data_IF_338976711059
#
_entry.id   IF_338976711059
#
_cell.length_a   1.000
_cell.length_b   1.000
_cell.length_c   1.000
_cell.angle_alpha   90.00
_cell.angle_beta   90.00
_cell.angle_gamma   90.00
#
_symmetry.space_group_name_H-M   'P 1'
#
loop_
_entity.id
_entity.type
_entity.pdbx_description
1 polymer ?
#
# COMPACT_ATOMS: atom_id res chain seq x y z
N UNK A 1 12.17 23.93 -6.57
CA UNK A 1 11.56 23.24 -6.96
C UNK A 1 9.89 23.78 -7.02
N UNK A 2 9.57 24.41 -8.32
CA UNK A 2 8.55 25.21 -8.42
C UNK A 2 7.13 24.45 -8.16
N UNK A 3 6.49 25.36 -7.73
CA UNK A 3 5.02 24.63 -7.99
C UNK A 3 4.45 23.51 -7.15
N UNK A 4 5.69 22.72 -6.67
CA UNK A 4 5.33 20.97 -6.23
C UNK A 4 4.98 21.05 -4.57
N UNK A 5 3.60 20.82 -3.96
CA UNK A 5 3.65 20.79 -2.54
C UNK A 5 4.48 19.57 -1.80
N UNK A 6 4.24 18.20 -2.74
CA UNK A 6 4.82 16.82 -2.39
C UNK A 6 5.24 16.00 -3.37
N UNK A 7 5.86 14.86 -3.18
CA UNK A 7 6.26 14.23 -4.26
C UNK A 7 5.86 12.53 -3.56
N UNK A 8 5.26 11.76 -4.40
CA UNK A 8 4.64 10.66 -4.23
C UNK A 8 5.43 9.87 -4.98
N UNK A 9 6.59 8.68 -3.74
CA UNK A 9 6.92 7.88 -4.78
C UNK A 9 6.75 6.95 -4.90
N UNK A 10 6.86 5.68 -5.71
CA UNK A 10 6.22 4.65 -6.61
C UNK A 10 6.98 4.16 -7.58
N UNK A 11 6.61 2.74 -7.85
CA UNK A 11 7.46 2.45 -8.87
C UNK A 11 6.57 1.05 -9.99
N UNK A 12 7.19 0.63 -11.15
CA UNK A 12 6.44 0.37 -12.07
C UNK A 12 6.43 -1.43 -11.49
N UNK A 13 7.30 -1.78 -10.54
CA UNK A 13 7.51 -3.64 -10.26
C UNK A 13 6.88 -3.73 -9.07
N UNK A 14 5.38 -3.65 -8.72
CA UNK A 14 4.84 -3.97 -7.52
C UNK A 14 4.16 -4.63 -7.32
N UNK A 15 4.46 -5.79 -8.71
CA UNK A 15 4.13 -7.37 -8.57
C UNK A 15 5.11 -8.38 -8.06
N UNK A 16 6.84 -7.68 -7.44
CA UNK A 16 7.28 -8.05 -6.93
C UNK A 16 7.07 -9.34 -5.81
N UNK A 17 7.01 -10.55 -5.70
CA UNK A 17 6.32 -10.75 -4.68
C UNK A 17 7.98 -11.38 -4.00
N UNK A 18 7.80 -11.71 -2.88
CA UNK A 18 9.28 -11.66 -2.07
C UNK A 18 10.31 -11.09 -2.00
N UNK A 19 9.88 -9.80 -2.01
CA UNK A 19 10.65 -8.63 -2.08
C UNK A 19 11.11 -8.04 -0.76
N UNK A 20 12.23 -7.26 -0.16
CA UNK A 20 12.24 -6.80 0.97
C UNK A 20 10.79 -5.45 1.41
N UNK A 21 10.57 -5.42 2.09
CA UNK A 21 9.16 -4.21 2.00
C UNK A 21 9.55 -3.55 2.65
N UNK A 22 9.32 -2.39 2.69
CA UNK A 22 8.58 -1.12 1.40
C UNK A 22 9.53 -1.35 0.71
N UNK A 23 8.88 -1.49 -1.04
CA UNK A 23 9.62 -1.79 -1.85
C UNK A 23 10.66 -1.10 -2.43
N UNK A 24 10.07 0.62 -2.06
CA UNK A 24 11.04 1.33 -3.13
C UNK A 24 11.78 2.90 -1.72
N UNK A 25 11.94 2.32 -0.65
CA UNK A 25 12.10 2.85 0.67
C UNK A 25 13.34 3.36 0.38
N UNK A 26 14.43 2.88 -0.35
CA UNK A 26 16.29 3.34 -0.86
C UNK A 26 16.26 3.97 -1.89
N UNK A 27 14.93 3.84 -2.62
CA UNK A 27 15.10 5.14 -3.86
C UNK A 27 14.52 6.16 -3.30
N UNK A 28 13.45 6.12 -2.56
CA UNK A 28 13.23 7.10 -2.02
C UNK A 28 13.96 8.42 -0.72
N UNK A 29 14.93 7.66 -0.06
CA UNK A 29 15.89 8.35 0.43
C UNK A 29 17.21 8.61 -0.31
N UNK A 30 17.10 8.00 -1.36
CA UNK A 30 18.12 8.65 -2.15
C UNK A 30 17.56 10.08 -2.91
N UNK A 31 16.14 10.18 -2.86
CA UNK A 31 15.51 11.94 -3.83
C UNK A 31 15.17 12.19 -2.14
N UNK A 32 15.24 11.71 -1.19
CA UNK A 32 15.15 12.76 -0.06
C UNK A 32 16.38 13.47 0.11
N UNK A 33 17.25 13.03 -0.02
CA UNK A 33 18.61 13.95 -0.05
C UNK A 33 18.77 15.29 -1.10
N UNK A 34 17.49 15.18 -2.09
CA UNK A 34 17.94 15.96 -2.93
C UNK A 34 16.82 17.29 -3.14
N UNK A 35 15.79 16.79 -2.28
CA UNK A 35 14.74 17.99 -2.50
C UNK A 35 14.33 17.98 -0.82
N UNK A 36 13.34 19.20 -0.67
CA UNK A 36 12.82 19.89 0.34
C UNK A 36 11.45 19.88 0.81
N UNK A 37 10.66 18.89 -0.17
CA UNK A 37 9.52 18.97 -0.32
C UNK A 37 9.10 17.28 0.32
N UNK A 38 8.12 17.58 1.43
CA UNK A 38 7.20 16.46 1.82
C UNK A 38 7.41 15.50 0.69
N UNK A 39 7.86 14.13 0.91
CA UNK A 39 7.87 12.72 0.38
C UNK A 39 6.55 11.58 0.85
N UNK A 40 5.72 11.14 -0.06
CA UNK A 40 4.85 10.40 0.28
C UNK A 40 5.67 9.04 -0.27
N UNK A 41 5.53 7.81 0.39
CA UNK A 41 6.29 6.64 0.30
C UNK A 41 5.12 5.55 -0.44
N UNK A 42 4.97 5.09 -1.16
CA UNK A 42 3.98 3.55 -1.56
C UNK A 42 4.48 2.64 -1.72
N UNK A 43 4.16 1.34 -1.45
CA UNK A 43 3.94 -0.11 -1.92
C UNK A 43 4.83 -0.60 -0.72
N UNK A 44 4.50 -1.68 -0.67
CA UNK A 44 4.68 -2.57 0.57
C UNK A 44 4.55 -2.78 1.57
N UNK A 45 3.64 -1.57 2.00
CA UNK A 45 3.55 -1.52 4.05
C UNK A 45 2.57 -2.53 4.63
N UNK A 46 2.32 -2.93 5.40
CA UNK A 46 1.85 -3.97 5.86
C UNK A 46 1.94 -4.30 7.05
N UNK A 47 2.38 -3.35 8.20
CA UNK A 47 2.36 -3.06 9.48
C UNK A 47 3.07 -1.34 10.30
N UNK A 48 2.89 -1.00 11.30
CA UNK A 48 3.43 -0.37 11.85
C UNK A 48 4.88 -0.02 11.97
N UNK A 49 5.58 -1.22 12.41
CA UNK A 49 6.95 -1.69 12.55
C UNK A 49 7.24 -0.66 11.37
N UNK A 50 7.08 -0.61 10.21
CA UNK A 50 7.73 -0.45 8.74
C UNK A 50 7.12 0.61 7.89
N UNK A 51 5.89 1.31 8.97
CA UNK A 51 5.83 2.50 8.80
C UNK A 51 6.37 3.27 9.14
N UNK A 52 6.76 3.25 10.87
CA UNK A 52 6.98 3.68 11.35
C UNK A 52 8.84 3.88 11.29
N UNK A 53 9.63 3.00 11.04
CA UNK A 53 10.72 2.80 10.49
C UNK A 53 10.91 4.19 8.77
N UNK A 54 10.42 4.08 8.28
CA UNK A 54 10.44 4.57 7.07
C UNK A 54 10.16 6.12 7.16
N UNK A 55 8.86 6.54 8.73
CA UNK A 55 9.19 8.22 9.15
C UNK A 55 10.21 8.44 9.90
N UNK A 56 10.70 7.24 10.75
CA UNK A 56 12.27 7.76 11.20
C UNK A 56 12.90 8.12 10.11
N UNK A 57 13.46 7.85 8.68
CA UNK A 57 14.52 7.59 7.99
C UNK A 57 13.64 9.14 6.74
N UNK A 58 12.67 10.13 7.89
CA UNK A 58 12.47 11.55 6.61
C UNK A 58 11.58 11.13 5.89
N UNK A 59 10.89 10.02 5.46
CA UNK A 59 9.72 10.05 5.01
C UNK A 59 8.44 10.73 5.67
N UNK A 60 7.49 11.51 4.82
CA UNK A 60 6.93 12.08 5.63
C UNK A 60 5.04 11.41 5.59
N UNK A 61 4.85 11.08 4.59
CA UNK A 61 3.75 10.04 4.39
C UNK A 61 3.64 8.78 3.90
N UNK A 62 2.71 7.91 4.56
CA UNK A 62 3.06 6.57 3.88
C UNK A 62 1.44 6.64 3.05
N UNK A 63 1.77 5.60 1.41
CA UNK A 63 0.33 5.19 0.97
C UNK A 63 0.25 4.26 0.68
N UNK A 64 -0.75 3.87 0.43
CA UNK A 64 -1.10 2.20 0.68
C UNK A 64 -2.57 2.06 -0.13
N UNK A 65 -2.57 1.15 -1.09
CA UNK A 65 -3.61 0.52 -1.93
C UNK A 65 -4.25 -0.91 -1.55
N UNK A 66 -3.36 -1.98 -1.64
CA UNK A 66 -3.71 -3.60 -1.76
C UNK A 66 -3.99 -3.85 -0.19
N UNK A 67 -3.35 -3.46 0.68
CA UNK A 67 -4.11 -3.21 2.48
C UNK A 67 -5.41 -2.84 2.35
N UNK A 68 -6.08 -1.53 2.05
CA UNK A 68 -6.84 -1.09 1.68
C UNK A 68 -8.56 -1.87 1.04
N UNK A 69 -7.87 -2.12 0.08
CA UNK A 69 -8.62 -3.83 -0.87
C UNK A 69 -8.89 -4.53 0.13
N UNK A 70 -7.82 -5.37 1.01
CA UNK A 70 -8.14 -6.42 1.82
C UNK A 70 -8.78 -6.21 2.76
N UNK A 71 -8.67 -5.29 3.15
CA UNK A 71 -9.74 -5.14 4.31
C UNK A 71 -10.17 -3.52 4.61
N UNK A 72 -11.64 -3.31 4.65
CA UNK A 72 -11.51 -1.95 4.64
C UNK A 72 -11.58 -1.06 5.56
N UNK A 73 -11.43 -1.77 6.74
CA UNK A 73 -11.50 -1.41 8.56
C UNK A 73 -9.25 -1.27 8.88
N UNK A 74 -8.56 -1.33 7.86
CA UNK A 74 -7.12 -1.72 7.87
C UNK A 74 -6.51 0.30 8.88
N UNK A 75 -7.14 0.89 8.64
CA UNK A 75 -6.65 1.91 9.65
C UNK A 75 -7.08 1.63 11.04
N UNK A 76 -8.17 1.05 11.17
CA UNK A 76 -8.34 0.81 12.60
C UNK A 76 -7.57 -0.47 13.14
N UNK A 77 -7.06 -1.57 12.08
CA UNK A 77 -6.23 -2.41 12.46
C UNK A 77 -4.80 -1.96 12.83
N UNK A 78 -4.12 -1.02 12.47
CA UNK A 78 -3.36 -0.38 12.42
C UNK A 78 -3.04 0.38 13.70
N UNK A 79 -3.68 1.03 14.30
CA UNK A 79 -4.16 1.66 15.84
C UNK A 79 -4.23 0.46 16.76
N UNK A 80 -4.06 -0.71 16.22
CA UNK A 80 -4.38 -1.66 16.94
C UNK A 80 -3.08 -2.95 17.34
N UNK A 81 -1.90 -2.48 16.65
CA UNK A 81 -1.02 -2.93 16.15
C UNK A 81 -0.83 -4.01 15.36
N UNK A 82 -2.02 -4.22 14.55
CA UNK A 82 -2.63 -5.59 13.52
C UNK A 82 -1.99 -5.57 12.50
N UNK A 83 -1.29 -6.31 11.47
CA UNK A 83 -0.76 -6.25 10.06
C UNK A 83 -1.84 -6.67 9.38
N UNK A 84 -1.20 -6.58 8.07
CA UNK A 84 -2.28 -6.50 6.69
C UNK A 84 -2.33 -7.79 6.46
N UNK A 85 -3.25 -8.39 5.88
CA UNK A 85 -4.02 -9.55 5.39
C UNK A 85 -3.18 -9.74 3.95
N UNK A 86 -2.86 -8.77 3.44
CA UNK A 86 -2.66 -8.44 1.99
C UNK A 86 -0.78 -9.44 1.82
N UNK A 87 -0.98 -10.39 0.89
CA UNK A 87 0.55 -11.24 0.75
C UNK A 87 1.33 -10.88 -0.48
N UNK A 88 0.70 -9.96 -0.90
CA UNK A 88 1.08 -9.41 -2.07
C UNK A 88 1.03 -10.05 -3.32
N UNK A 89 0.27 -11.39 -3.36
CA UNK A 89 -0.27 -11.92 -4.60
C UNK A 89 -0.74 -11.38 -5.69
N UNK A 90 -1.47 -10.60 -5.62
CA UNK A 90 -1.38 -9.45 -6.87
C UNK A 90 -2.97 -10.23 -7.62
N UNK A 91 -3.68 -10.78 -7.18
CA UNK A 91 -4.89 -11.59 -7.62
C UNK A 91 -6.13 -10.47 -7.67
N UNK A 92 -6.08 -9.30 -6.81
CA UNK A 92 -7.21 -8.15 -6.80
C UNK A 92 -6.99 -7.77 -8.41
N UNK A 93 -5.89 -7.54 -9.05
CA UNK A 93 -5.64 -7.05 -10.41
C UNK A 93 -6.14 -7.94 -11.35
N UNK A 94 -6.06 -8.67 -11.55
CA UNK A 94 -6.58 -10.06 -12.19
C UNK A 94 -8.48 -9.97 -12.22
N UNK A 95 -8.85 -10.50 -10.56
CA UNK A 95 -10.52 -10.11 -10.25
C UNK A 95 -10.47 -9.08 -10.93
N UNK A 96 -10.04 -7.72 -10.70
CA UNK A 96 -11.07 -6.46 -11.36
C UNK A 96 -11.08 -6.68 -12.71
N UNK A 97 -10.65 -7.33 -13.80
CA UNK A 97 -10.90 -7.34 -15.41
C UNK A 97 -12.01 -7.88 -15.25
N UNK A 98 -12.48 -8.97 -14.94
CA UNK A 98 -13.37 -9.96 -14.74
C UNK A 98 -14.92 -9.48 -13.95
N UNK A 99 -14.66 -8.83 -12.51
CA UNK A 99 -15.12 -8.76 -11.82
C UNK A 99 -15.37 -7.32 -10.93
N UNK A 100 -15.83 -6.90 -9.46
CA UNK A 100 -15.67 -5.98 -8.55
C UNK A 100 -14.19 -6.11 -8.32
N UNK A 101 -13.72 -5.32 -7.91
CA UNK A 101 -12.52 -5.39 -7.23
C UNK A 101 -12.43 -5.71 -6.03
N UNK A 102 -11.64 -6.96 -5.18
CA UNK A 102 -11.60 -7.46 -4.24
C UNK A 102 -10.78 -8.25 -3.98
N UNK A 103 -10.44 -8.28 -2.41
CA UNK A 103 -9.07 -9.02 -2.01
C UNK A 103 -9.36 -10.81 -2.58
N UNK A 104 -8.86 -11.82 -2.94
CA UNK A 104 -8.75 -13.04 -3.33
C UNK A 104 -9.04 -13.69 -2.04
N UNK A 105 -8.19 -12.99 -0.75
CA UNK A 105 -8.25 -13.37 0.50
C UNK A 105 -9.77 -13.83 0.84
N UNK A 106 -10.41 -12.32 0.70
CA UNK A 106 -11.75 -11.88 1.50
C UNK A 106 -13.08 -12.76 0.84
N UNK A 107 -13.13 -13.89 0.93
CA UNK A 107 -14.14 -15.37 0.68
C UNK A 107 -15.62 -14.62 0.85
N UNK A 108 -15.59 -14.12 2.41
CA UNK A 108 -16.35 -13.42 3.01
C UNK A 108 -17.32 -12.25 2.14
N UNK A 109 -17.13 -11.96 1.19
CA UNK A 109 -17.12 -10.60 0.49
C UNK A 109 -17.49 -10.71 -0.70
N UNK A 110 -17.30 -12.01 -1.21
CA UNK A 110 -17.90 -12.55 -2.64
C UNK A 110 -19.24 -12.57 -2.66
N UNK A 111 -19.62 -12.84 -1.10
CA UNK A 111 -21.35 -13.23 -0.94
C UNK A 111 -22.26 -12.13 -1.01
N UNK A 112 -21.26 -11.10 -0.50
CA UNK A 112 -22.22 -9.91 -0.12
C UNK A 112 -22.43 -9.40 -1.76
N UNK A 113 -21.28 -9.10 -2.50
CA UNK A 113 -20.93 -8.98 -3.56
C UNK A 113 -22.38 -9.45 -4.73
N UNK A 114 -22.27 -10.94 -4.65
CA UNK A 114 -23.32 -11.65 -5.45
C UNK A 114 -24.78 -10.54 -4.93
N UNK A 115 -25.00 -11.07 -3.49
CA UNK A 115 -26.46 -10.16 -3.27
C UNK A 115 -26.84 -8.99 -3.92
N UNK A 116 -25.49 -8.03 -3.70
CA UNK A 116 -25.96 -6.63 -4.05
C UNK A 116 -26.19 -6.02 -5.61
N UNK A 117 -24.95 -7.19 -6.42
CA UNK A 117 -24.72 -6.78 -7.32
C UNK A 117 -25.14 -8.17 -8.54
N UNK A 118 -26.28 -8.44 -8.40
CA UNK A 118 -26.95 -9.13 -9.72
C UNK A 118 -26.43 -9.28 -10.91
#
# INVERSE_FOLDING_TARGET
MDGIDAIEISGNNFKKLNQPTPYFLENALKIRNKVNVPIILVGGFRNVNQMNNALEKWIDFISMSRPFIADENFVQKLKNDEESICVNCNECFEIFKTQHKRCALRKDIIHQLEINFP
#
